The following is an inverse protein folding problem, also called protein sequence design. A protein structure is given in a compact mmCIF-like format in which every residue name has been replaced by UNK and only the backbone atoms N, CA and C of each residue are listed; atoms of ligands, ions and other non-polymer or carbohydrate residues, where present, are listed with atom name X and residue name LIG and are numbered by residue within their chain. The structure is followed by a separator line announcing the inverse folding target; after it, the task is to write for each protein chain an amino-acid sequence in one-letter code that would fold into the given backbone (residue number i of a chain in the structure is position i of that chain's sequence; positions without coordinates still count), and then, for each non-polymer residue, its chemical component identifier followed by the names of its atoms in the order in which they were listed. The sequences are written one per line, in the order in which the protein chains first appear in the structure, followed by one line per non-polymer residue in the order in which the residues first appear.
data_IF_996831770921
#
_entry.id   IF_996831770921
#
_cell.length_a   1.000
_cell.length_b   1.000
_cell.length_c   1.000
_cell.angle_alpha   90.00
_cell.angle_beta   90.00
_cell.angle_gamma   90.00
#
_symmetry.space_group_name_H-M   'P 1'
#
loop_
_entity.id
_entity.type
_entity.pdbx_description
1 polymer ?
#
# COMPACT_ATOMS: atom_id res chain seq x y z
N UNK A 1 0.06 0.44 22.71
CA UNK A 1 0.92 -0.29 21.84
C UNK A 1 -0.44 -0.11 20.47
N UNK A 2 -0.30 -0.79 18.97
CA UNK A 2 -1.02 -0.30 18.36
C UNK A 2 -0.27 -1.20 16.84
N UNK A 3 -1.12 -1.23 15.94
CA UNK A 3 -0.93 -2.09 14.76
C UNK A 3 -0.61 -1.16 13.64
N UNK A 4 0.94 -1.21 12.60
CA UNK A 4 1.00 -0.72 11.41
C UNK A 4 1.37 -1.36 10.35
N UNK A 5 0.89 -1.17 9.26
CA UNK A 5 0.40 -1.98 8.16
C UNK A 5 1.84 -2.21 7.31
N UNK A 6 2.78 -2.73 7.10
CA UNK A 6 3.73 -2.81 6.19
C UNK A 6 4.02 -2.56 5.05
N UNK A 7 4.32 -1.41 4.72
CA UNK A 7 4.65 -1.04 3.69
C UNK A 7 3.24 -0.39 2.54
N UNK A 8 2.78 0.12 3.08
CA UNK A 8 1.60 1.25 3.50
C UNK A 8 1.50 1.67 1.79
N UNK A 9 2.52 2.00 1.20
CA UNK A 9 2.66 2.79 0.14
C UNK A 9 4.07 1.63 -0.88
N UNK A 10 3.58 1.45 -2.26
CA UNK A 10 4.09 0.26 -2.63
C UNK A 10 5.64 0.30 -2.80
N UNK A 11 6.69 -0.51 -2.46
CA UNK A 11 8.08 -0.49 -2.52
C UNK A 11 8.56 -1.89 -2.57
N UNK A 12 9.95 -1.58 -2.92
CA UNK A 12 10.64 -2.67 -3.48
C UNK A 12 10.87 -3.97 -1.99
N UNK A 13 10.56 -4.75 -2.61
CA UNK A 13 10.21 -6.00 -1.71
C UNK A 13 11.62 -6.37 -1.06
N UNK A 14 11.78 -6.71 0.19
CA UNK A 14 13.03 -6.98 0.24
C UNK A 14 13.54 -8.46 0.23
N UNK A 15 13.12 -9.23 -0.21
CA UNK A 15 13.26 -10.52 -0.38
C UNK A 15 13.92 -10.84 -1.79
N UNK A 16 12.97 -10.27 -2.41
CA UNK A 16 13.11 -10.41 -4.32
C UNK A 16 13.55 -9.30 -4.91
N UNK A 17 13.34 -8.07 -4.98
CA UNK A 17 13.81 -6.81 -5.28
C UNK A 17 12.78 -6.31 -6.10
N UNK A 18 11.53 -6.95 -5.62
CA UNK A 18 10.17 -6.58 -6.98
C UNK A 18 9.40 -5.51 -6.55
N UNK A 19 8.92 -5.09 -7.53
CA UNK A 19 8.15 -4.05 -7.28
C UNK A 19 7.19 -4.36 -7.78
N UNK A 20 6.74 -5.43 -8.91
CA UNK A 20 5.36 -6.66 -8.48
C UNK A 20 4.79 -7.02 -7.50
N UNK A 21 5.43 -7.41 -6.83
CA UNK A 21 4.89 -7.42 -5.11
C UNK A 21 4.47 -6.54 -4.24
N UNK A 22 3.10 -5.89 -4.22
CA UNK A 22 2.89 -4.99 -3.95
C UNK A 22 1.96 -5.00 -2.55
N UNK A 23 2.01 -4.43 -1.69
CA UNK A 23 1.36 -4.39 -0.31
C UNK A 23 0.82 -2.86 -0.01
N UNK A 24 0.87 -2.10 -0.78
CA UNK A 24 0.28 -0.78 -0.79
C UNK A 24 -1.04 -0.59 -0.36
N UNK A 25 -1.47 0.53 0.11
CA UNK A 25 -2.75 0.78 0.33
C UNK A 25 -2.65 2.35 -0.93
N UNK A 26 -1.51 2.75 -1.04
CA UNK A 26 -0.66 3.40 -2.26
C UNK A 26 -0.36 2.95 -3.31
N UNK A 27 -0.86 2.45 -4.60
CA UNK A 27 -0.56 2.37 -5.65
C UNK A 27 0.90 3.48 -6.18
N UNK A 28 2.35 3.07 -6.57
CA UNK A 28 3.38 3.36 -6.95
C UNK A 28 3.75 3.06 -8.81
N UNK A 29 3.44 3.99 -9.33
CA UNK A 29 3.75 3.65 -11.20
C UNK A 29 4.95 3.17 -11.32
N UNK A 30 5.22 2.03 -11.03
CA UNK A 30 6.93 1.69 -10.87
C UNK A 30 7.14 0.24 -11.09
N UNK A 31 7.80 -0.65 -12.03
CA UNK A 31 8.39 -1.94 -12.32
C UNK A 31 9.61 -2.14 -12.19
N UNK A 32 9.43 -3.78 -12.46
CA UNK A 32 10.53 -4.42 -12.17
C UNK A 32 11.80 -3.58 -13.27
N UNK A 33 11.30 -3.70 -14.32
CA UNK A 33 12.47 -3.15 -15.17
C UNK A 33 12.94 -1.88 -15.16
N UNK A 34 12.28 -1.03 -13.80
CA UNK A 34 12.80 0.00 -13.91
C UNK A 34 11.86 1.24 -14.49
N UNK A 35 11.15 0.68 -15.55
CA UNK A 35 9.65 1.66 -15.97
C UNK A 35 8.82 1.99 -15.10
N UNK A 36 8.13 3.31 -15.59
CA UNK A 36 6.86 3.66 -14.41
C UNK A 36 7.17 5.71 -14.75
N UNK A 37 6.47 6.46 -14.15
CA UNK A 37 6.41 7.84 -13.63
C UNK A 37 6.58 7.84 -12.13
N UNK A 38 6.45 7.11 -11.18
CA UNK A 38 6.10 7.33 -9.88
C UNK A 38 5.02 8.06 -9.93
N UNK A 39 3.95 8.14 -10.10
CA UNK A 39 2.82 8.53 -10.14
C UNK A 39 1.88 7.17 -9.03
N UNK A 40 1.04 8.59 -7.69
CA UNK A 40 0.57 7.60 -6.83
C UNK A 40 -0.86 8.01 -6.87
N UNK A 41 -1.23 6.54 -6.64
CA UNK A 41 -2.85 6.58 -7.03
C UNK A 41 -3.33 5.79 -5.68
N UNK A 42 -4.50 5.93 -5.40
CA UNK A 42 -5.09 5.34 -3.85
C UNK A 42 -5.62 4.47 -4.23
N UNK A 43 -5.49 2.89 -4.00
CA UNK A 43 -6.36 1.88 -4.21
C UNK A 43 -7.72 1.88 -3.28
N UNK A 44 -8.58 0.92 -3.57
CA UNK A 44 -9.59 0.95 -3.22
C UNK A 44 -9.46 0.89 -1.59
N UNK A 45 -8.85 -0.54 -0.85
CA UNK A 45 -7.78 -0.52 0.28
C UNK A 45 -7.43 1.08 1.06
N UNK A 46 -6.99 2.06 0.38
CA UNK A 46 -6.66 2.80 0.90
C UNK A 46 -8.60 3.36 1.87
N UNK A 47 -9.31 3.53 1.30
CA UNK A 47 -10.31 4.35 1.92
C UNK A 47 -10.89 3.52 2.95
N UNK A 48 -10.81 1.62 2.47
CA UNK A 48 -11.34 0.96 3.85
C UNK A 48 -10.52 1.09 4.94
N UNK A 49 -9.36 1.28 4.43
CA UNK A 49 -8.23 1.38 6.00
C UNK A 49 -8.26 2.90 6.67
N UNK A 50 -8.88 3.70 5.82
CA UNK A 50 -9.04 5.36 6.04
C UNK A 50 -10.12 4.82 7.30
N UNK A 51 -11.01 4.30 6.75
CA UNK A 51 -12.53 3.76 7.39
C UNK A 51 -12.40 3.22 8.76
N UNK A 52 -11.42 2.11 8.50
CA UNK A 52 -11.14 1.31 9.90
C UNK A 52 -10.63 2.18 11.15
N UNK A 53 -9.08 3.18 10.67
CA UNK A 53 -8.67 3.89 11.42
C UNK A 53 -9.60 4.66 11.74
N UNK A 54 -10.74 5.73 11.47
CA UNK A 54 -11.61 6.14 11.64
C UNK A 54 -12.61 5.97 12.73
N UNK A 55 -12.95 4.76 12.66
CA UNK A 55 -13.99 3.78 13.35
C UNK A 55 -13.02 3.11 14.80
N UNK A 56 -12.18 3.56 14.85
CA UNK A 56 -11.11 2.75 15.50
C UNK A 56 -11.21 1.23 15.31
N UNK A 57 -11.09 0.65 14.76
CA UNK A 57 -11.51 -1.17 13.99
C UNK A 57 -12.90 -1.29 14.93
N UNK A 58 -14.23 -0.27 14.59
CA UNK A 58 -15.46 -0.79 15.09
C UNK A 58 -15.96 -0.86 13.93
N UNK A 59 -15.23 -0.67 12.87
CA UNK A 59 -15.97 -1.24 11.18
C UNK A 59 -14.83 -1.48 10.48
N UNK A 60 -14.80 -3.10 10.24
CA UNK A 60 -13.53 -3.18 9.02
C UNK A 60 -14.11 -3.67 7.91
N UNK A 61 -15.15 -3.19 7.17
CA UNK A 61 -15.85 -3.53 5.97
C UNK A 61 -16.74 -4.52 5.37
#
# INVERSE_FOLDING_TARGET
MGYTSWGCIDLVSASTGEFSKRYGFIYVDKHDDGSGTLERKKKDSFFWYKKVIETNGADLG
#
